data_IF_646687803588
#
_entry.id   IF_646687803588
#
_cell.length_a   1.000
_cell.length_b   1.000
_cell.length_c   1.000
_cell.angle_alpha   90.00
_cell.angle_beta   90.00
_cell.angle_gamma   90.00
#
_symmetry.space_group_name_H-M   'P 1'
#
loop_
_entity.id
_entity.type
_entity.pdbx_description
1 polymer ?
#
# COMPACT_ATOMS: atom_id res chain seq x y z
N UNK A 1 7.53 -24.69 -15.32
CA UNK A 1 7.77 -24.56 -13.43
C UNK A 1 8.07 -25.54 -13.37
N UNK A 2 9.33 -25.07 -12.36
CA UNK A 2 10.22 -26.30 -11.47
C UNK A 2 9.29 -25.99 -10.44
N UNK A 3 9.33 -27.65 -9.28
CA UNK A 3 8.82 -27.45 -8.20
C UNK A 3 9.51 -28.41 -7.17
N UNK A 4 9.54 -28.11 -6.43
CA UNK A 4 10.43 -29.20 -5.32
C UNK A 4 9.58 -30.48 -4.72
N UNK A 5 10.11 -31.36 -4.81
CA UNK A 5 9.55 -32.71 -4.99
C UNK A 5 8.45 -32.85 -3.71
N UNK A 6 8.43 -32.12 -2.69
CA UNK A 6 8.19 -32.43 -1.47
C UNK A 6 7.02 -31.16 -1.35
N UNK A 7 6.79 -30.46 -2.10
CA UNK A 7 5.72 -29.45 -1.86
C UNK A 7 4.66 -29.84 -3.06
N UNK A 8 4.93 -30.75 -3.89
CA UNK A 8 3.54 -31.36 -5.33
C UNK A 8 2.43 -31.37 -4.66
N UNK A 9 2.36 -31.55 -3.30
CA UNK A 9 1.00 -31.97 -2.69
C UNK A 9 0.29 -30.66 -2.64
N UNK A 10 0.90 -29.70 -2.37
CA UNK A 10 0.48 -27.96 -2.43
C UNK A 10 0.11 -27.25 -3.97
N UNK A 11 0.47 -28.43 -4.65
CA UNK A 11 -0.05 -27.59 -5.90
C UNK A 11 -0.46 -28.34 -6.66
N UNK A 12 -2.11 -28.37 -6.01
CA UNK A 12 -3.50 -28.76 -6.76
C UNK A 12 -3.56 -28.09 -8.02
N UNK A 13 -4.47 -28.73 -8.91
CA UNK A 13 -4.86 -27.71 -10.18
C UNK A 13 -5.25 -26.41 -10.33
N UNK A 14 -5.86 -26.45 -8.75
CA UNK A 14 -6.83 -24.96 -8.85
C UNK A 14 -5.51 -23.69 -8.14
N UNK A 15 -4.44 -24.06 -8.02
CA UNK A 15 -3.08 -23.88 -7.91
C UNK A 15 -2.26 -23.39 -9.30
N UNK A 16 -2.08 -24.64 -10.59
CA UNK A 16 -1.71 -24.56 -11.19
C UNK A 16 -2.71 -23.64 -12.10
N UNK A 17 -3.58 -23.52 -12.35
CA UNK A 17 -4.89 -22.68 -13.03
C UNK A 17 -4.62 -21.36 -12.38
N UNK A 18 -4.61 -21.00 -11.13
CA UNK A 18 -4.16 -19.43 -10.55
C UNK A 18 -2.59 -19.04 -11.37
N UNK A 19 -1.09 -19.91 -10.96
CA UNK A 19 -0.62 -19.46 -11.70
C UNK A 19 -0.57 -19.42 -13.04
N UNK A 20 -1.31 -19.82 -14.13
CA UNK A 20 -1.36 -20.15 -15.41
C UNK A 20 -2.21 -18.47 -15.85
N UNK A 21 -2.98 -18.31 -15.29
CA UNK A 21 -4.09 -17.20 -15.36
C UNK A 21 -3.69 -15.69 -15.22
N UNK A 22 -2.25 -15.87 -14.02
CA UNK A 22 -1.61 -14.80 -13.71
C UNK A 22 -0.67 -14.50 -14.87
N UNK A 23 0.32 -15.65 -15.75
CA UNK A 23 1.07 -15.22 -16.66
C UNK A 23 0.07 -14.96 -18.08
N UNK A 24 -1.42 -15.31 -18.06
CA UNK A 24 -1.62 -15.22 -19.07
C UNK A 24 -2.06 -13.78 -19.37
N UNK A 25 -2.53 -13.26 -17.87
CA UNK A 25 -2.95 -11.56 -17.69
C UNK A 25 -1.75 -10.70 -17.87
N UNK A 26 -0.32 -11.41 -17.61
CA UNK A 26 0.87 -10.34 -17.99
C UNK A 26 1.39 -10.48 -19.61
N UNK A 27 0.96 -11.91 -20.03
CA UNK A 27 0.85 -11.85 -21.45
C UNK A 27 0.36 -10.54 -22.24
N UNK A 28 -1.19 -10.76 -21.92
CA UNK A 28 -2.19 -9.58 -22.62
C UNK A 28 -0.96 -8.52 -21.91
N UNK A 29 -0.94 -7.75 -20.69
CA UNK A 29 -0.91 -6.68 -20.34
C UNK A 29 0.74 -5.92 -20.96
N UNK A 30 1.91 -7.29 -20.88
CA UNK A 30 2.99 -6.60 -21.79
C UNK A 30 2.90 -6.87 -23.32
N UNK A 31 1.50 -7.32 -23.42
CA UNK A 31 1.76 -8.02 -25.10
C UNK A 31 2.56 -8.83 -25.84
N UNK A 32 3.27 -9.34 -24.72
CA UNK A 32 3.98 -10.35 -25.19
C UNK A 32 4.72 -11.88 -24.12
N UNK A 33 4.76 -12.87 -24.77
CA UNK A 33 5.33 -13.46 -23.29
C UNK A 33 6.39 -13.78 -23.12
N UNK A 34 6.88 -13.95 -21.80
CA UNK A 34 7.85 -13.82 -21.51
C UNK A 34 8.78 -15.23 -21.20
N UNK A 35 9.95 -15.18 -22.23
CA UNK A 35 10.22 -16.08 -22.66
C UNK A 35 11.97 -15.90 -21.66
N UNK A 36 11.84 -17.56 -21.67
CA UNK A 36 13.35 -18.10 -20.63
C UNK A 36 13.17 -17.99 -19.24
N UNK A 37 12.19 -17.18 -18.47
CA UNK A 37 12.31 -17.03 -16.99
C UNK A 37 11.44 -18.26 -16.43
N UNK A 38 12.81 -19.57 -16.10
CA UNK A 38 12.22 -20.64 -15.38
C UNK A 38 11.34 -19.92 -13.57
N UNK A 39 9.91 -20.58 -13.48
CA UNK A 39 9.73 -20.35 -12.13
C UNK A 39 10.20 -21.78 -11.13
N UNK A 40 10.91 -21.42 -9.92
CA UNK A 40 10.69 -22.31 -8.93
C UNK A 40 9.99 -22.01 -7.88
N UNK A 41 9.35 -23.00 -7.42
CA UNK A 41 8.76 -22.65 -6.57
C UNK A 41 9.64 -23.83 -5.46
N UNK A 42 9.79 -22.98 -4.02
CA UNK A 42 10.46 -23.78 -3.22
C UNK A 42 9.65 -23.50 -2.20
N UNK A 43 9.85 -24.76 -1.36
CA UNK A 43 9.36 -25.66 -0.24
C UNK A 43 9.53 -24.46 1.25
N UNK A 44 8.42 -24.05 1.66
CA UNK A 44 8.37 -23.53 3.07
C UNK A 44 8.64 -24.32 3.75
N UNK A 45 10.03 -24.23 4.19
CA UNK A 45 10.40 -25.02 5.73
C UNK A 45 10.18 -24.96 6.79
N UNK A 46 9.54 -25.42 7.40
CA UNK A 46 8.60 -25.53 9.04
C UNK A 46 9.78 -25.32 9.88
N UNK A 47 11.33 -25.19 9.68
CA UNK A 47 12.55 -25.00 10.35
C UNK A 47 13.07 -24.15 10.24
N UNK A 48 12.64 -23.30 9.25
CA UNK A 48 13.88 -22.11 8.54
C UNK A 48 12.83 -21.08 9.17
N UNK A 49 13.54 -19.87 10.26
CA UNK A 49 13.01 -18.46 10.75
C UNK A 49 13.11 -17.82 9.53
N UNK A 50 11.88 -16.98 9.95
CA UNK A 50 10.87 -15.96 9.03
C UNK A 50 11.98 -14.95 7.98
N UNK A 51 13.13 -14.89 8.39
CA UNK A 51 14.33 -14.18 8.14
C UNK A 51 15.15 -14.96 6.99
N UNK A 52 15.14 -16.22 6.70
CA UNK A 52 15.64 -17.05 5.75
C UNK A 52 14.86 -17.68 4.92
N UNK A 53 13.11 -16.83 4.93
CA UNK A 53 12.39 -17.42 3.62
C UNK A 53 12.67 -16.99 2.48
N UNK A 54 12.22 -17.31 1.37
CA UNK A 54 12.92 -16.52 -0.27
C UNK A 54 11.30 -16.01 -0.50
N UNK A 55 10.88 -15.03 0.13
CA UNK A 55 9.47 -14.38 0.14
C UNK A 55 8.81 -14.71 -1.58
N UNK A 56 9.73 -13.88 -2.49
CA UNK A 56 10.18 -13.80 -3.84
C UNK A 56 11.23 -13.32 -4.53
N UNK A 57 11.83 -13.95 -5.54
CA UNK A 57 13.15 -13.24 -6.26
C UNK A 57 13.33 -13.22 -7.41
N UNK A 58 13.36 -12.33 -8.17
CA UNK A 58 13.60 -12.22 -9.84
C UNK A 58 15.52 -12.42 -9.83
N UNK A 59 16.02 -12.94 -10.44
CA UNK A 59 16.60 -13.13 -11.29
C UNK A 59 17.35 -12.84 -12.71
N UNK A 60 18.30 -12.40 -13.63
CA UNK A 60 18.38 -12.00 -14.52
C UNK A 60 17.81 -13.57 -15.12
N UNK A 61 17.60 -14.46 -15.24
CA UNK A 61 17.85 -15.84 -15.46
C UNK A 61 16.11 -16.36 -15.13
N UNK A 62 15.89 -16.38 -14.40
CA UNK A 62 14.99 -17.19 -13.28
C UNK A 62 13.87 -16.20 -12.05
N UNK A 63 12.77 -16.71 -11.90
CA UNK A 63 12.27 -16.38 -10.55
C UNK A 63 12.08 -17.60 -9.70
N UNK A 64 12.49 -17.25 -8.81
CA UNK A 64 11.95 -18.09 -7.35
C UNK A 64 11.19 -17.61 -5.86
N UNK A 65 10.22 -18.32 -5.64
CA UNK A 65 9.29 -18.09 -4.11
C UNK A 65 8.83 -19.15 -3.77
N UNK A 66 9.02 -19.14 -2.15
CA UNK A 66 8.49 -19.93 -1.76
C UNK A 66 6.65 -20.49 -1.83
N UNK A 67 6.61 -21.98 -2.10
CA UNK A 67 5.36 -22.07 -2.53
C UNK A 67 4.43 -22.03 -1.18
N UNK A 68 3.18 -21.38 -0.70
CA UNK A 68 2.05 -20.99 0.06
C UNK A 68 0.99 -20.69 -0.36
N UNK A 69 0.60 -21.55 -1.09
CA UNK A 69 -1.05 -21.31 -1.92
C UNK A 69 -2.16 -21.13 -0.85
N UNK A 70 -2.13 -21.31 0.41
CA UNK A 70 -2.97 -21.17 1.50
C UNK A 70 -3.03 -19.47 1.84
N UNK A 71 -2.37 -19.09 1.33
CA UNK A 71 -2.29 -17.37 1.57
C UNK A 71 -2.60 -16.41 0.60
N UNK A 72 -3.43 -15.36 1.37
CA UNK A 72 -3.22 -14.43 0.01
C UNK A 72 -2.20 -13.84 -0.06
N UNK A 73 -1.11 -13.81 0.92
CA UNK A 73 0.34 -12.79 0.79
C UNK A 73 1.31 -13.89 -0.75
N UNK A 74 1.04 -15.25 -0.89
CA UNK A 74 1.59 -16.13 -1.50
C UNK A 74 0.94 -15.70 -3.46
N UNK A 75 -0.16 -15.26 -3.21
CA UNK A 75 -0.84 -14.94 -4.48
C UNK A 75 -0.51 -13.37 -4.67
N UNK A 76 0.05 -12.53 -4.39
CA UNK A 76 0.20 -10.61 -3.95
C UNK A 76 1.51 -11.25 -4.26
N UNK A 77 2.22 -11.99 -3.65
CA UNK A 77 3.92 -12.14 -4.19
C UNK A 77 4.03 -12.35 -5.26
N UNK A 78 3.80 -13.63 -5.44
CA UNK A 78 3.87 -14.05 -7.00
C UNK A 78 3.66 -13.14 -8.12
N UNK A 79 2.31 -12.45 -8.00
CA UNK A 79 1.65 -11.52 -8.69
C UNK A 79 2.91 -10.20 -9.17
N UNK A 80 3.55 -10.01 -7.94
CA UNK A 80 4.34 -8.66 -7.95
C UNK A 80 6.11 -8.78 -8.55
N UNK A 81 5.85 -10.48 -8.19
CA UNK A 81 7.45 -11.02 -8.55
C UNK A 81 7.49 -11.24 -10.24
N UNK A 82 5.92 -11.68 -10.36
CA UNK A 82 5.86 -11.91 -12.40
C UNK A 82 5.74 -10.43 -12.75
N UNK A 83 5.47 -9.32 -12.35
CA UNK A 83 5.23 -8.47 -13.10
C UNK A 83 6.96 -7.67 -13.03
N UNK A 84 7.75 -7.72 -12.10
CA UNK A 84 8.82 -7.41 -11.89
C UNK A 84 9.42 -8.03 -13.22
N UNK A 85 9.68 -9.25 -13.09
CA UNK A 85 10.42 -10.32 -14.22
C UNK A 85 9.69 -9.97 -15.78
N UNK A 86 8.20 -9.49 -16.02
CA UNK A 86 7.81 -9.10 -17.31
C UNK A 86 8.66 -8.01 -17.38
N UNK A 87 8.53 -6.64 -16.46
CA UNK A 87 9.35 -5.29 -16.74
C UNK A 87 10.59 -5.43 -17.28
N UNK A 88 11.35 -5.89 -16.71
CA UNK A 88 12.85 -5.94 -16.30
C UNK A 88 13.11 -6.78 -17.37
N UNK A 89 12.55 -7.63 -18.23
CA UNK A 89 12.70 -8.57 -19.49
C UNK A 89 12.15 -7.61 -20.76
N UNK A 90 11.44 -6.57 -20.49
CA UNK A 90 11.41 -5.44 -21.38
C UNK A 90 11.36 -4.26 -22.00
N UNK A 91 11.74 -3.57 -20.82
CA UNK A 91 11.70 -2.03 -20.45
C UNK A 91 12.98 -1.99 -19.72
N UNK A 92 14.48 -1.39 -20.66
CA UNK A 92 15.48 -0.91 -20.10
C UNK A 92 16.36 0.51 -19.66
N UNK A 93 15.02 1.19 -19.46
CA UNK A 93 14.85 2.43 -18.78
C UNK A 93 15.50 2.50 -17.63
N UNK A 94 16.80 2.53 -17.40
CA UNK A 94 17.58 2.63 -16.24
C UNK A 94 17.41 3.21 -14.45
N UNK A 95 16.85 4.88 -15.06
CA UNK A 95 16.83 6.04 -13.93
C UNK A 95 15.48 5.44 -13.02
N UNK A 96 14.24 4.66 -13.96
CA UNK A 96 13.25 4.89 -12.35
C UNK A 96 13.34 3.18 -11.71
N UNK A 97 14.87 3.05 -12.05
CA UNK A 97 15.28 1.80 -10.34
C UNK A 97 16.31 2.91 -9.60
N UNK A 98 16.06 4.27 -9.64
CA UNK A 98 16.78 4.27 -8.74
C UNK A 98 15.69 6.18 -8.44
N UNK A 99 16.14 6.78 -6.70
CA UNK A 99 15.66 7.60 -6.49
C UNK A 99 16.52 9.18 -7.35
N UNK A 100 15.01 9.80 -8.06
CA UNK A 100 13.72 10.21 -7.35
C UNK A 100 12.66 9.34 -8.00
N UNK A 101 12.89 8.49 -8.61
CA UNK A 101 11.89 8.17 -9.74
C UNK A 101 11.92 6.23 -9.39
N UNK A 102 12.04 5.97 -8.28
CA UNK A 102 11.79 4.69 -8.25
C UNK A 102 10.62 4.45 -7.52
N UNK A 103 9.41 5.24 -7.23
CA UNK A 103 8.04 5.13 -6.92
C UNK A 103 7.28 4.76 -8.12
N UNK A 104 7.69 5.30 -9.35
CA UNK A 104 6.96 4.79 -10.58
C UNK A 104 7.15 2.78 -11.12
N UNK A 105 8.58 2.75 -10.63
CA UNK A 105 8.21 1.40 -10.98
C UNK A 105 7.62 0.41 -9.76
N UNK A 106 8.06 1.07 -8.50
CA UNK A 106 7.61 -0.07 -7.67
C UNK A 106 6.16 -0.01 -7.37
N UNK A 107 5.43 1.34 -7.55
CA UNK A 107 3.79 1.77 -7.62
C UNK A 107 3.13 1.06 -8.47
N UNK A 108 3.31 1.25 -9.92
CA UNK A 108 3.28 0.21 -11.02
C UNK A 108 3.38 -1.44 -10.91
N UNK A 109 4.59 -1.79 -10.40
CA UNK A 109 4.55 -3.41 -9.45
C UNK A 109 3.29 -3.43 -8.18
N UNK A 110 2.76 -2.88 -7.86
CA UNK A 110 1.91 -2.87 -6.62
C UNK A 110 0.46 -2.46 -6.99
N UNK A 111 0.14 -1.81 -8.09
CA UNK A 111 -0.74 -1.14 -8.70
C UNK A 111 -1.30 -2.37 -9.95
N UNK A 112 0.04 -3.13 -10.50
CA UNK A 112 -0.66 -4.22 -11.72
C UNK A 112 -0.85 -5.73 -10.33
N UNK A 113 -0.19 -5.33 -9.70
CA UNK A 113 -0.51 -6.75 -8.75
C UNK A 113 -1.74 -7.19 -7.93
N UNK A 114 -2.35 -5.89 -7.66
CA UNK A 114 -3.76 -5.93 -7.39
C UNK A 114 -4.68 -6.00 -8.48
N UNK A 115 -4.51 -5.37 -9.83
CA UNK A 115 -5.48 -5.90 -10.95
C UNK A 115 -5.13 -7.41 -11.14
N UNK A 116 -3.94 -7.84 -11.58
CA UNK A 116 -3.98 -9.52 -11.57
C UNK A 116 -4.86 -9.89 -10.45
N UNK A 117 -5.63 -9.95 -9.51
CA UNK A 117 -5.82 -10.53 -8.94
C UNK A 117 -7.45 -11.15 -9.31
N UNK A 118 -8.05 -10.50 -10.43
CA UNK A 118 -9.42 -10.48 -10.55
C UNK A 118 -9.19 -11.46 -11.79
N UNK A 119 -7.71 -12.31 -11.84
CA UNK A 119 -8.00 -13.25 -13.16
C UNK A 119 -7.44 -14.99 -12.58
N UNK A 120 -7.87 -14.64 -11.30
CA UNK A 120 -7.62 -15.68 -10.16
C UNK A 120 -9.22 -16.66 -10.05
N UNK A 121 -8.97 -17.83 -10.48
CA UNK A 121 -9.60 -18.82 -10.36
C UNK A 121 -10.99 -17.84 -8.83
N UNK A 122 -12.20 -18.63 -8.88
CA UNK A 122 -13.15 -18.04 -7.84
C UNK A 122 -12.98 -18.87 -6.28
N UNK A 123 -12.39 -20.24 -6.74
CA UNK A 123 -12.06 -20.75 -5.63
C UNK A 123 -11.06 -19.54 -4.30
N UNK A 124 -10.11 -19.30 -5.34
CA UNK A 124 -9.18 -19.13 -4.64
C UNK A 124 -9.58 -17.16 -4.15
N UNK A 125 -10.25 -16.49 -4.98
CA UNK A 125 -10.66 -15.58 -4.69
C UNK A 125 -11.57 -15.68 -3.66
N UNK A 126 -12.57 -16.55 -3.59
CA UNK A 126 -13.49 -16.66 -2.04
C UNK A 126 -12.75 -16.90 -1.26
N UNK A 127 -12.10 -17.57 -1.08
CA UNK A 127 -11.16 -18.16 -0.19
C UNK A 127 -10.21 -16.87 0.69
N UNK A 128 -9.60 -16.10 0.35
CA UNK A 128 -8.93 -15.52 0.43
C UNK A 128 -9.05 -13.63 0.59
N UNK A 129 -10.51 -13.33 0.06
CA UNK A 129 -11.47 -12.30 -0.39
C UNK A 129 -10.40 -11.72 -1.78
N UNK A 130 -9.79 -11.98 -2.28
CA UNK A 130 -9.04 -11.27 -3.62
C UNK A 130 -9.51 -11.02 -4.72
N UNK A 131 -9.51 -9.46 -5.15
CA UNK A 131 -10.31 -9.08 -5.73
C UNK A 131 -9.30 -7.12 -6.19
N UNK A 132 -9.41 -7.08 -7.22
CA UNK A 132 -8.83 -5.52 -7.37
C UNK A 132 -8.86 -4.28 -6.94
N UNK A 133 -10.50 -4.83 -6.58
CA UNK A 133 -11.39 -3.32 -5.90
C UNK A 133 -10.71 -3.74 -4.55
N UNK A 134 -11.10 -4.60 -3.92
CA UNK A 134 -10.24 -4.87 -2.65
C UNK A 134 -9.57 -4.45 -2.24
N UNK A 135 -8.30 -4.90 -2.78
CA UNK A 135 -6.79 -4.48 -2.66
C UNK A 135 -6.42 -3.14 -3.03
N UNK A 136 -7.12 -2.46 -3.77
CA UNK A 136 -7.31 -0.96 -4.01
C UNK A 136 -7.94 0.11 -2.54
N UNK A 137 -9.10 -0.77 -2.12
CA UNK A 137 -9.41 0.00 -0.96
C UNK A 137 -8.70 -0.54 0.24
N UNK A 138 -7.98 -1.52 0.64
CA UNK A 138 -6.76 -1.58 1.72
C UNK A 138 -5.93 -1.45 0.95
N UNK A 139 -5.39 -0.60 0.38
CA UNK A 139 -4.37 0.39 -0.04
C UNK A 139 -4.77 1.95 0.70
N UNK A 140 -5.94 2.53 -0.13
CA UNK A 140 -6.16 3.49 0.33
C UNK A 140 -6.93 3.78 1.85
N UNK A 141 -7.14 2.43 2.40
CA UNK A 141 -7.36 2.91 3.82
C UNK A 141 -5.93 2.87 4.44
N UNK A 142 -5.22 2.55 4.78
CA UNK A 142 -3.82 2.36 4.78
C UNK A 142 -3.33 3.65 4.46
N UNK A 143 -3.37 4.54 2.91
CA UNK A 143 -3.29 5.48 2.99
C UNK A 143 -3.40 6.91 3.50
N UNK A 144 -4.91 7.05 3.59
CA UNK A 144 -5.90 7.91 4.60
C UNK A 144 -5.56 8.21 6.30
N UNK A 145 -5.14 6.86 6.64
CA UNK A 145 -5.19 6.46 8.33
C UNK A 145 -3.52 7.04 8.55
N UNK A 146 -2.71 6.75 7.49
CA UNK A 146 -1.37 6.72 7.93
C UNK A 146 -0.96 8.25 7.46
N UNK A 147 -1.59 8.72 6.28
CA UNK A 147 -0.82 10.04 6.05
C UNK A 147 -1.65 11.11 6.55
N UNK A 148 -2.56 10.90 7.28
CA UNK A 148 -3.10 11.83 8.19
C UNK A 148 -3.31 12.23 10.00
N UNK A 149 -3.01 10.67 10.65
CA UNK A 149 -2.36 10.00 11.69
C UNK A 149 -1.32 10.81 12.03
N UNK A 150 0.34 10.68 11.03
CA UNK A 150 1.40 10.84 11.24
C UNK A 150 1.90 11.76 10.22
N UNK A 151 1.47 12.50 9.79
CA UNK A 151 1.88 13.78 8.71
C UNK A 151 3.13 13.90 8.65
N UNK A 152 3.85 13.76 9.32
CA UNK A 152 5.92 14.12 9.62
C UNK A 152 6.90 13.00 9.11
N UNK A 153 5.76 11.67 8.94
CA UNK A 153 6.46 10.68 9.46
C UNK A 153 6.61 10.12 7.66
N UNK A 154 5.09 10.43 7.27
CA UNK A 154 4.58 9.59 6.10
C UNK A 154 4.30 10.72 5.00
N UNK A 155 4.96 12.14 5.39
CA UNK A 155 4.88 13.12 4.25
C UNK A 155 6.22 12.57 3.45
N UNK A 156 6.28 12.09 2.39
CA UNK A 156 7.67 11.60 1.31
C UNK A 156 7.02 11.83 0.12
N UNK A 157 7.98 12.66 -0.59
CA UNK A 157 8.23 13.02 -2.03
C UNK A 157 8.96 12.18 -2.26
N UNK A 158 9.11 12.16 -4.32
CA UNK A 158 10.21 11.87 -4.69
C UNK A 158 11.51 12.41 -4.27
N UNK A 159 11.28 13.92 -3.67
CA UNK A 159 12.62 14.12 -3.71
C UNK A 159 13.44 13.36 -2.44
N UNK A 160 12.74 13.38 -1.78
CA UNK A 160 13.04 12.37 -0.11
C UNK A 160 13.24 11.14 -0.29
N UNK A 161 13.13 10.08 -1.43
CA UNK A 161 13.49 8.51 -1.78
C UNK A 161 14.88 8.05 -1.18
N UNK A 162 15.95 9.41 -1.24
CA UNK A 162 17.36 8.94 -1.73
C UNK A 162 17.81 9.01 0.10
N UNK A 163 16.67 9.41 1.34
CA UNK A 163 17.07 9.46 2.36
C UNK A 163 16.14 8.90 3.21
N UNK A 164 14.53 8.90 3.08
CA UNK A 164 14.16 8.22 3.41
C UNK A 164 14.19 7.21 4.27
N UNK A 165 13.16 6.95 5.65
CA UNK A 165 13.97 5.60 6.15
C UNK A 165 13.05 4.50 5.47
N UNK A 166 13.58 3.36 5.56
CA UNK A 166 12.63 1.64 5.12
C UNK A 166 11.47 2.00 5.48
N UNK A 167 11.12 2.05 6.84
CA UNK A 167 9.36 1.95 7.02
C UNK A 167 8.65 3.34 6.26
N UNK A 168 9.22 4.51 6.16
CA UNK A 168 8.60 5.81 5.22
C UNK A 168 8.83 4.91 3.70
N UNK A 169 10.06 4.10 3.11
CA UNK A 169 9.81 3.50 1.85
C UNK A 169 8.92 2.94 1.38
N UNK A 170 8.70 2.06 2.20
CA UNK A 170 7.09 0.68 2.42
C UNK A 170 6.18 1.63 2.72
N UNK A 171 6.08 2.44 3.48
CA UNK A 171 4.56 3.01 2.84
C UNK A 171 4.36 3.87 1.24
N UNK A 172 5.40 4.56 1.25
CA UNK A 172 5.80 5.47 0.27
C UNK A 172 5.51 4.34 -0.96
N UNK A 173 6.24 3.21 -1.18
CA UNK A 173 6.40 2.83 -2.51
C UNK A 173 5.17 1.74 -2.75
N UNK A 174 4.39 1.21 -1.56
CA UNK A 174 3.71 0.43 -2.10
C UNK A 174 2.19 0.49 -1.14
N UNK A 175 1.99 1.51 -1.06
CA UNK A 175 0.42 2.07 -0.49
C UNK A 175 0.42 3.71 -1.04
N UNK A 176 1.46 4.77 -1.00
CA UNK A 176 1.20 5.74 -1.47
C UNK A 176 1.44 5.85 -3.56
N UNK A 177 2.90 5.51 -3.81
CA UNK A 177 2.95 5.46 -4.99
C UNK A 177 1.32 4.41 -5.98
N UNK A 178 1.35 3.16 -5.86
CA UNK A 178 0.18 2.73 -6.77
C UNK A 178 -1.03 3.47 -6.58
N UNK A 179 -1.60 4.28 -5.62
CA UNK A 179 -2.65 4.84 -5.77
C UNK A 179 -2.51 6.39 -6.61
N UNK A 180 -1.28 6.76 -6.74
CA UNK A 180 -1.06 7.59 -7.53
C UNK A 180 -0.93 7.25 -8.68
N UNK A 181 0.13 6.16 -9.38
CA UNK A 181 -0.72 5.33 -10.65
C UNK A 181 -1.45 4.97 -10.61
N UNK A 182 -2.59 4.88 -9.99
CA UNK A 182 -4.23 4.44 -10.31
C UNK A 182 -4.81 6.16 -10.39
N UNK A 183 -4.46 7.04 -9.93
CA UNK A 183 -5.43 8.38 -10.34
C UNK A 183 -4.56 8.95 -11.71
N UNK A 184 -3.30 8.54 -12.11
CA UNK A 184 -3.19 8.73 -13.44
C UNK A 184 -3.87 7.70 -14.69
N UNK A 185 -3.98 6.59 -14.10
CA UNK A 185 -4.98 5.82 -14.98
C UNK A 185 -6.50 5.81 -15.36
N UNK A 186 -6.70 6.12 -13.64
CA UNK A 186 -8.35 6.75 -13.96
C UNK A 186 -8.21 8.16 -14.72
N UNK A 187 -7.81 9.20 -14.47
CA UNK A 187 -7.58 10.14 -15.40
C UNK A 187 -7.52 9.50 -17.08
N UNK A 188 -6.62 9.11 -17.22
CA UNK A 188 -6.27 8.71 -18.73
C UNK A 188 -7.47 7.63 -19.18
N UNK A 189 -8.41 6.98 -18.39
CA UNK A 189 -9.08 5.91 -19.49
C UNK A 189 -10.03 6.57 -19.31
N UNK A 190 -10.44 8.04 -18.64
CA UNK A 190 -11.34 9.05 -18.71
C UNK A 190 -11.61 9.66 -20.35
N UNK A 191 -10.03 9.77 -20.15
CA UNK A 191 -10.29 11.70 -21.60
C UNK A 191 -9.89 10.54 -22.48
N UNK A 192 -9.62 8.84 -22.60
CA UNK A 192 -8.82 7.72 -23.61
C UNK A 192 -9.64 6.95 -23.91
N UNK A 193 -10.01 6.41 -23.02
CA UNK A 193 -10.58 4.47 -22.93
C UNK A 193 -9.49 4.26 -22.97
N UNK A 194 -8.20 4.24 -22.91
CA UNK A 194 -7.32 3.01 -22.61
C UNK A 194 -7.00 3.07 -21.39
N UNK A 195 -6.85 1.77 -21.04
CA UNK A 195 -6.07 1.47 -19.64
C UNK A 195 -4.79 0.88 -19.97
N UNK A 196 -3.72 1.06 -18.89
CA UNK A 196 -2.23 1.33 -19.26
C UNK A 196 -1.92 1.77 -19.67
N UNK A 197 -2.27 3.31 -19.54
CA UNK A 197 -1.63 4.55 -20.50
C UNK A 197 0.06 4.70 -20.10
N UNK A 198 0.30 4.36 -18.83
CA UNK A 198 1.65 4.40 -18.20
C UNK A 198 2.56 3.45 -18.79
N UNK A 199 2.12 2.25 -18.20
CA UNK A 199 2.94 1.21 -19.33
C UNK A 199 3.35 1.27 -20.67
N UNK A 200 2.02 1.23 -21.57
CA UNK A 200 1.92 1.47 -22.77
C UNK A 200 3.09 2.76 -23.27
N UNK A 201 3.16 3.84 -22.62
CA UNK A 201 4.50 4.84 -22.88
C UNK A 201 5.90 4.23 -22.58
N UNK A 202 6.03 3.55 -21.23
CA UNK A 202 7.12 3.10 -21.16
C UNK A 202 7.89 1.65 -22.46
N UNK A 203 6.23 1.17 -22.92
CA UNK A 203 6.70 -0.14 -23.44
C UNK A 203 7.06 0.84 -24.94
N UNK A 204 6.65 1.78 -25.24
CA UNK A 204 6.94 2.08 -26.47
C UNK A 204 8.78 3.11 -26.21
N UNK A 205 9.00 3.32 -25.09
CA UNK A 205 10.08 3.79 -24.80
C UNK A 205 11.05 2.62 -24.26
N UNK A 206 10.85 1.61 -24.16
CA UNK A 206 11.75 0.67 -23.47
C UNK A 206 13.18 0.67 -23.99
N UNK A 207 13.68 0.82 -25.36
CA UNK A 207 15.15 0.90 -25.85
C UNK A 207 15.79 1.97 -24.84
N UNK A 208 14.56 3.35 -24.29
CA UNK A 208 15.86 4.45 -24.40
C UNK A 208 16.28 4.27 -22.59
N UNK A 209 17.57 4.65 -23.23
CA UNK A 209 18.26 4.92 -21.60
C UNK A 209 17.92 4.99 -20.20
N UNK A 210 16.93 6.39 -20.63
CA UNK A 210 16.52 7.15 -19.28
C UNK A 210 15.07 7.68 -19.73
N UNK A 211 13.94 8.21 -19.59
CA UNK A 211 13.34 8.99 -18.96
C UNK A 211 13.03 10.32 -18.09
N UNK A 212 12.32 11.54 -18.66
CA UNK A 212 11.66 12.00 -17.68
C UNK A 212 10.51 12.13 -17.01
N UNK A 213 10.69 11.79 -15.65
CA UNK A 213 9.13 10.91 -15.42
C UNK A 213 8.32 12.01 -15.04
N UNK A 214 8.47 13.33 -14.81
CA UNK A 214 7.88 14.50 -14.89
C UNK A 214 7.27 15.27 -16.40
N UNK A 215 7.92 14.70 -17.26
CA UNK A 215 7.69 15.09 -19.01
C UNK A 215 6.80 13.84 -19.35
N UNK A 216 6.87 12.39 -18.92
CA UNK A 216 6.05 11.85 -19.16
C UNK A 216 5.29 11.94 -18.85
N UNK A 217 4.19 12.39 -17.24
CA UNK A 217 3.30 12.15 -16.87
C UNK A 217 2.25 13.84 -17.38
N UNK A 218 3.31 14.86 -17.91
CA UNK A 218 2.87 15.85 -18.18
C UNK A 218 2.09 15.40 -19.94
N UNK A 219 3.02 14.73 -20.96
CA UNK A 219 2.63 14.39 -22.07
C UNK A 219 1.59 13.66 -22.15
N UNK A 220 1.13 12.54 -21.19
CA UNK A 220 0.14 12.13 -20.75
C UNK A 220 -0.98 12.75 -20.22
N UNK A 221 -0.95 13.17 -19.33
CA UNK A 221 -2.48 14.12 -18.31
C UNK A 221 -2.28 15.30 -18.67
N UNK A 222 -1.52 15.83 -19.55
CA UNK A 222 -1.66 17.72 -19.45
C UNK A 222 -2.12 18.31 -18.51
N UNK A 223 -2.68 18.97 -18.08
CA UNK A 223 -2.54 20.32 -17.48
C UNK A 223 -2.69 19.58 -15.92
N UNK A 224 -3.31 18.26 -15.68
CA UNK A 224 -3.34 17.89 -14.56
C UNK A 224 -2.37 17.12 -14.00
N UNK A 225 -1.22 17.41 -14.61
CA UNK A 225 0.26 16.75 -14.16
C UNK A 225 0.59 17.90 -12.54
N UNK A 226 -0.05 19.05 -12.91
CA UNK A 226 -0.18 19.79 -11.35
C UNK A 226 -0.90 19.13 -9.84
N UNK A 227 -1.58 18.60 -10.19
CA UNK A 227 -2.63 17.52 -8.97
C UNK A 227 -1.90 16.57 -8.96
N UNK A 228 -1.01 15.86 -10.18
CA UNK A 228 -0.41 14.61 -9.26
C UNK A 228 0.78 14.95 -8.54
N UNK A 229 1.42 15.79 -8.82
CA UNK A 229 2.72 16.80 -8.37
C UNK A 229 2.17 16.73 -6.79
N UNK A 230 0.95 17.54 -6.61
CA UNK A 230 0.83 17.81 -5.30
C UNK A 230 0.04 16.89 -4.35
N UNK A 231 -0.06 15.45 -5.20
CA UNK A 231 -0.26 14.05 -4.55
C UNK A 231 1.05 13.72 -4.01
N UNK A 232 1.66 13.23 -5.19
CA UNK A 232 3.13 13.00 -5.11
C UNK A 232 3.84 13.38 -3.57
N UNK A 233 4.17 15.19 -3.64
CA UNK A 233 4.30 15.87 -2.52
C UNK A 233 3.44 15.48 -0.96
N UNK A 234 2.58 15.17 -1.27
CA UNK A 234 1.38 15.32 -0.41
C UNK A 234 1.26 16.60 0.37
N UNK A 235 0.99 17.63 -0.49
CA UNK A 235 0.30 18.63 -0.56
C UNK A 235 -1.34 18.46 -0.19
N UNK A 236 -1.73 17.66 -0.74
CA UNK A 236 -3.01 17.22 -1.04
C UNK A 236 -3.60 16.06 -0.81
N UNK A 237 -4.67 15.51 -0.34
CA UNK A 237 -4.98 14.26 0.16
C UNK A 237 -5.51 13.56 -1.42
N UNK A 238 -5.11 12.15 -1.65
CA UNK A 238 -5.56 11.84 -2.86
C UNK A 238 -7.22 11.52 -2.72
N UNK A 239 -8.15 11.75 -3.39
CA UNK A 239 -9.43 10.98 -3.52
C UNK A 239 -9.56 9.71 -3.99
N UNK A 240 -10.52 8.90 -3.15
CA UNK A 240 -10.75 7.64 -3.82
C UNK A 240 -10.82 7.44 -4.81
N UNK A 241 -10.50 6.55 -6.46
CA UNK A 241 -10.44 6.96 -7.99
C UNK A 241 -11.79 5.76 -8.09
N UNK A 242 -12.22 4.75 -7.15
CA UNK A 242 -13.32 3.56 -7.27
C UNK A 242 -15.00 3.96 -6.87
N UNK A 243 -15.49 3.09 -6.88
CA UNK A 243 -16.69 3.59 -6.52
C UNK A 243 -16.78 3.38 -4.62
N UNK A 244 -17.76 4.10 -3.95
CA UNK A 244 -17.79 3.96 -2.67
C UNK A 244 -18.28 2.43 -2.22
N UNK A 245 -17.94 2.03 -0.89
CA UNK A 245 -18.63 0.56 -0.33
C UNK A 245 -19.85 1.35 0.30
N UNK A 246 -20.99 0.45 0.25
CA UNK A 246 -22.23 0.72 1.38
C UNK A 246 -21.45 -0.06 2.18
N UNK A 247 -20.83 -1.15 2.51
CA UNK A 247 -20.55 -2.05 3.12
C UNK A 247 -19.40 -1.86 4.08
N UNK A 248 -18.99 -1.85 4.71
CA UNK A 248 -17.83 -1.45 5.80
C UNK A 248 -17.76 -2.13 6.83
N UNK A 249 -17.04 -3.29 7.16
CA UNK A 249 -16.95 -4.28 8.52
C UNK A 249 -15.35 -3.49 8.98
N UNK A 250 -15.92 -2.72 10.84
CA UNK A 250 -15.32 -1.97 11.23
C UNK A 250 -13.81 -2.84 11.81
N UNK A 251 -14.40 -3.89 12.17
CA UNK A 251 -13.50 -5.00 12.94
C UNK A 251 -12.31 -5.49 11.51
N UNK A 252 -12.56 -5.45 10.50
CA UNK A 252 -11.44 -6.10 9.56
C UNK A 252 -10.60 -4.53 8.93
N UNK A 253 -11.65 -3.17 9.17
CA UNK A 253 -10.65 -2.17 8.79
C UNK A 253 -9.30 -1.55 9.75
N UNK A 254 -9.96 -2.23 10.87
CA UNK A 254 -9.06 -1.88 12.43
C UNK A 254 -7.90 -2.66 12.27
N UNK A 255 -8.31 -4.16 11.58
CA UNK A 255 -7.20 -5.39 12.08
C UNK A 255 -6.13 -4.81 10.89
N UNK A 256 -6.71 -4.47 9.73
CA UNK A 256 -5.52 -4.09 8.47
C UNK A 256 -4.72 -2.95 8.78
N UNK A 257 -5.31 -2.05 9.79
CA UNK A 257 -4.87 -0.58 9.93
C UNK A 257 -3.40 -1.45 11.42
N UNK A 258 -3.88 -1.71 11.83
CA UNK A 258 -3.14 -2.45 13.13
C UNK A 258 -1.99 -3.31 12.93
N UNK A 259 -1.97 -4.50 11.60
CA UNK A 259 -1.11 -5.22 11.17
C UNK A 259 -0.49 -4.40 10.81
N UNK A 260 -0.57 -3.42 9.50
CA UNK A 260 0.38 -2.27 8.80
C UNK A 260 1.32 -0.92 9.81
N UNK A 261 0.69 -1.29 10.93
CA UNK A 261 1.10 -0.35 12.44
C UNK A 261 2.25 -0.75 12.24
N UNK A 262 1.70 -2.10 13.01
CA UNK A 262 3.39 -3.55 13.42
C UNK A 262 4.39 -3.21 12.54
N UNK A 263 4.01 -3.70 10.86
CA UNK A 263 4.68 -3.85 9.90
C UNK A 263 5.51 -2.36 9.77
N UNK A 264 4.99 -1.61 9.97
CA UNK A 264 5.89 0.17 9.69
C UNK A 264 6.63 0.29 10.68
N UNK A 265 5.76 0.21 11.63
CA UNK A 265 6.90 0.51 13.02
C UNK A 265 8.01 -0.77 13.07
N UNK A 266 8.02 -1.95 12.80
CA UNK A 266 9.09 -2.78 12.66
C UNK A 266 10.32 -2.38 11.68
N UNK A 267 9.80 -1.84 10.57
CA UNK A 267 11.03 -1.49 9.78
C UNK A 267 11.27 -0.22 10.22
N UNK A 268 10.65 0.78 10.90
CA UNK A 268 11.24 2.20 11.61
C UNK A 268 12.32 1.63 12.45
N UNK A 269 12.20 0.08 13.63
CA UNK A 269 12.94 0.30 14.36
C UNK A 269 13.85 -0.39 14.05
N UNK A 270 13.99 -0.74 13.11
CA UNK A 270 15.77 -0.94 12.57
C UNK A 270 16.66 -0.11 12.55
N UNK A 271 16.09 1.03 12.03
CA UNK A 271 17.03 2.75 12.28
C UNK A 271 16.83 3.27 13.74
N UNK A 272 15.24 3.30 14.03
CA UNK A 272 15.19 3.97 15.59
C UNK A 272 14.56 2.79 16.40
N UNK A 273 15.51 2.48 17.53
CA UNK A 273 14.97 1.44 17.61
C UNK A 273 13.74 1.58 18.95
N UNK A 274 13.76 2.58 20.12
CA UNK A 274 12.68 3.52 20.57
C UNK A 274 12.00 4.16 19.63
N UNK A 275 11.32 4.03 18.72
CA UNK A 275 10.19 4.59 18.10
C UNK A 275 9.18 3.61 18.66
N UNK A 276 7.96 4.14 18.76
CA UNK A 276 7.06 3.95 19.45
C UNK A 276 5.76 3.07 18.71
N UNK A 277 5.41 1.91 18.76
CA UNK A 277 4.37 1.20 18.14
C UNK A 277 2.79 1.73 18.65
N UNK A 278 2.01 2.08 17.80
CA UNK A 278 0.54 2.21 18.68
C UNK A 278 -0.58 1.27 18.38
N UNK A 279 -1.33 0.78 19.26
CA UNK A 279 -2.39 -0.29 19.33
C UNK A 279 -3.35 0.26 18.82
N UNK A 280 -3.58 0.12 17.17
CA UNK A 280 -5.04 0.56 17.04
C UNK A 280 -6.25 -0.12 17.37
N UNK A 281 -6.60 0.54 18.15
CA UNK A 281 -7.99 -0.02 18.56
C UNK A 281 -9.12 0.89 18.64
N UNK A 282 -10.75 0.70 18.40
CA UNK A 282 -11.83 1.18 18.08
C UNK A 282 -12.30 1.52 19.50
N UNK A 283 -12.06 2.17 20.42
CA UNK A 283 -13.10 2.92 21.55
C UNK A 283 -14.16 2.92 21.19
N UNK A 284 -15.00 2.82 22.19
CA UNK A 284 -16.81 3.38 22.00
C UNK A 284 -17.33 4.31 21.18
N UNK A 285 -17.60 4.64 19.83
CA UNK A 285 -17.48 5.44 18.88
C UNK A 285 -18.62 6.20 19.13
N UNK A 286 -19.77 5.65 20.28
CA UNK A 286 -20.61 7.02 20.35
C UNK A 286 -19.87 7.74 21.46
N UNK A 287 -19.81 7.73 22.96
CA UNK A 287 -18.66 8.24 23.68
C UNK A 287 -17.34 8.72 22.92
N UNK A 288 -16.75 8.65 21.97
CA UNK A 288 -15.69 9.21 21.11
C UNK A 288 -16.37 10.72 20.63
N UNK A 289 -17.25 10.11 19.86
CA UNK A 289 -17.59 11.29 19.23
C UNK A 289 -18.31 12.76 20.34
N UNK A 290 -19.12 12.09 21.40
CA UNK A 290 -19.12 13.15 22.23
C UNK A 290 -18.71 13.98 22.70
N UNK A 291 -17.37 13.55 22.73
CA UNK A 291 -16.23 13.83 23.38
C UNK A 291 -15.49 15.28 22.17
N UNK A 292 -15.35 14.86 21.16
CA UNK A 292 -15.11 15.10 19.86
C UNK A 292 -15.76 16.63 19.86
N UNK A 293 -17.06 16.00 19.93
CA UNK A 293 -17.90 17.29 19.70
C UNK A 293 -18.10 18.64 20.51
N UNK A 294 -17.97 17.73 21.85
CA UNK A 294 -17.92 18.54 23.17
C UNK A 294 -16.38 19.71 23.20
N UNK A 295 -15.68 19.31 22.49
CA UNK A 295 -14.49 19.73 22.31
C UNK A 295 -13.77 20.54 21.58
N UNK A 296 -14.61 20.34 20.38
CA UNK A 296 -14.89 20.39 18.90
C UNK A 296 -13.46 20.07 18.12
N UNK A 297 -12.92 18.89 18.46
CA UNK A 297 -11.45 18.21 17.95
C UNK A 297 -11.53 18.22 16.44
N UNK A 298 -10.62 18.41 15.86
CA UNK A 298 -10.17 17.96 14.23
C UNK A 298 -9.02 17.85 14.36
N UNK A 299 -9.37 16.60 13.33
CA UNK A 299 -7.55 16.32 12.67
C UNK A 299 -7.00 17.07 11.43
N UNK A 300 -8.09 17.26 10.61
CA UNK A 300 -7.89 17.70 9.18
C UNK A 300 -9.02 19.03 8.92
N UNK A 301 -8.83 20.00 8.13
CA UNK A 301 -10.51 21.06 7.26
C UNK A 301 -11.48 20.32 6.91
N UNK A 302 -12.51 20.33 7.26
CA UNK A 302 -14.12 20.25 7.41
C UNK A 302 -13.93 19.57 5.99
N UNK A 303 -13.29 19.74 4.64
CA UNK A 303 -13.39 18.98 3.24
C UNK A 303 -12.86 17.76 3.31
N UNK A 304 -11.99 17.67 4.52
CA UNK A 304 -10.75 16.20 4.28
C UNK A 304 -11.42 15.71 5.25
N UNK A 305 -11.92 16.09 6.33
CA UNK A 305 -12.76 14.98 7.53
C UNK A 305 -14.15 14.45 6.44
N UNK A 306 -14.72 15.29 5.89
CA UNK A 306 -15.69 14.96 5.03
C UNK A 306 -15.53 13.72 3.96
N UNK A 307 -14.62 13.96 3.30
CA UNK A 307 -14.01 12.96 2.35
C UNK A 307 -13.67 11.56 2.97
N UNK A 308 -13.05 11.58 4.35
CA UNK A 308 -12.65 10.54 5.09
C UNK A 308 -13.83 10.01 5.46
N UNK A 309 -14.88 11.06 6.14
CA UNK A 309 -16.08 10.16 6.30
C UNK A 309 -17.36 9.20 5.16
N UNK A 310 -17.11 9.74 3.97
CA UNK A 310 -17.93 9.44 3.11
C UNK A 310 -17.22 7.97 2.53
N UNK A 311 -15.87 8.29 2.76
CA UNK A 311 -15.12 7.01 2.42
C UNK A 311 -14.94 5.74 3.85
N UNK A 312 -15.02 6.02 4.64
CA UNK A 312 -14.77 5.07 5.47
C UNK A 312 -15.03 5.88 7.34
N UNK A 313 -16.20 5.53 7.62
CA UNK A 313 -16.97 6.23 8.96
C UNK A 313 -15.37 5.63 10.56
N UNK A 314 -15.75 4.37 9.92
CA UNK A 314 -14.14 3.69 10.97
C UNK A 314 -12.97 4.26 10.94
N UNK A 315 -12.21 5.13 9.61
CA UNK A 315 -11.03 5.82 9.30
C UNK A 315 -11.14 6.63 10.32
N UNK A 316 -12.26 8.16 9.29
CA UNK A 316 -12.86 9.00 10.50
C UNK A 316 -12.70 9.38 11.98
N UNK A 317 -13.49 7.82 12.65
CA UNK A 317 -13.42 7.84 14.04
C UNK A 317 -12.05 7.54 14.63
N UNK A 318 -11.19 6.56 14.10
CA UNK A 318 -9.89 6.42 14.57
C UNK A 318 -8.82 7.50 14.31
N UNK A 319 -9.11 8.49 13.00
CA UNK A 319 -8.37 9.78 13.46
C UNK A 319 -8.82 10.96 14.53
N UNK A 320 -10.26 10.61 14.41
CA UNK A 320 -10.80 11.25 15.46
C UNK A 320 -10.41 11.05 17.26
N UNK A 321 -10.40 9.73 17.47
CA UNK A 321 -9.58 9.58 18.38
C UNK A 321 -8.79 10.09 18.73
N UNK A 322 -7.65 9.56 17.50
CA UNK A 322 -6.47 10.03 17.71
C UNK A 322 -5.91 11.48 18.07
N UNK A 323 -6.80 12.38 17.55
CA UNK A 323 -6.82 13.58 17.81
C UNK A 323 -7.34 14.18 19.22
N UNK A 324 -8.33 13.18 19.82
CA UNK A 324 -8.89 13.49 21.12
C UNK A 324 -7.58 12.69 22.19
N UNK A 325 -6.96 12.09 21.96
CA UNK A 325 -6.01 12.04 22.47
C UNK A 325 -4.76 12.64 22.95
N UNK A 326 -4.44 13.35 21.29
CA UNK A 326 -3.26 14.64 21.42
C UNK A 326 -3.87 15.74 22.45
N UNK A 327 -5.28 15.95 22.41
CA UNK A 327 -5.87 17.26 23.15
C UNK A 327 -6.10 16.66 24.53
N UNK A 328 -5.97 15.66 25.15
CA UNK A 328 -5.95 15.09 26.32
C UNK A 328 -4.54 14.84 26.84
N UNK A 329 -3.69 15.05 25.67
CA UNK A 329 -2.22 15.04 26.27
C UNK A 329 -1.69 16.41 26.01
N UNK A 330 -2.55 17.42 25.91
CA UNK A 330 -2.11 19.04 25.79
C UNK A 330 -1.10 19.15 24.59
N UNK A 331 -1.22 18.31 23.62
CA UNK A 331 -0.59 18.59 22.30
C UNK A 331 -1.39 18.44 21.22
N UNK A 332 -1.21 20.03 20.39
CA UNK A 332 -2.20 20.43 19.47
C UNK A 332 -1.48 20.65 17.75
N UNK A 333 -0.12 20.10 17.58
CA UNK A 333 0.07 19.97 16.23
C UNK A 333 0.52 19.11 15.90
N UNK A 334 -0.76 18.12 14.63
CA UNK A 334 -0.30 16.88 14.30
C UNK A 334 0.76 16.85 12.99
N UNK A 335 1.31 17.93 12.86
CA UNK A 335 2.62 17.42 12.06
C UNK A 335 3.60 17.82 13.11
N UNK A 336 3.75 17.49 14.04
CA UNK A 336 4.65 17.87 15.31
C UNK A 336 5.62 16.52 14.64
N UNK A 337 7.12 16.18 14.36
CA UNK A 337 7.71 15.21 13.99
C UNK A 337 7.54 14.13 14.68
N UNK A 338 7.26 14.54 16.41
CA UNK A 338 8.07 13.48 17.44
C UNK A 338 6.92 13.29 18.51
N UNK A 339 5.20 14.02 17.89
CA UNK A 339 4.12 13.86 18.07
C UNK A 339 3.62 12.11 18.79
N UNK A 340 4.00 10.86 18.00
CA UNK A 340 4.20 9.76 18.42
C UNK A 340 5.20 9.78 19.99
N UNK A 341 6.08 9.74 19.94
CA UNK A 341 7.09 9.73 20.93
C UNK A 341 6.23 10.24 22.30
N UNK A 342 5.95 11.57 22.21
CA UNK A 342 4.81 12.26 23.29
C UNK A 342 3.83 11.92 23.58
N UNK A 343 2.86 10.89 22.73
CA UNK A 343 1.95 10.64 23.06
C UNK A 343 1.92 9.34 23.52
N UNK A 344 2.62 7.99 23.15
CA UNK A 344 3.16 6.94 23.42
C UNK A 344 4.18 6.66 24.22
N UNK A 345 5.05 7.25 24.34
CA UNK A 345 6.50 6.99 24.44
C UNK A 345 6.17 7.83 26.42
N UNK A 346 5.69 8.80 26.60
CA UNK A 346 5.98 9.28 27.41
C UNK A 346 5.00 9.11 28.82
N UNK A 347 5.36 8.45 29.58
CA UNK A 347 4.37 8.29 30.81
C UNK A 347 3.72 8.76 31.45
N UNK A 348 3.76 10.20 31.26
CA UNK A 348 2.92 10.90 32.14
C UNK A 348 1.72 10.87 31.35
N UNK A 349 1.32 11.16 30.10
CA UNK A 349 0.95 11.22 28.87
C UNK A 349 0.05 10.02 28.31
N UNK A 350 0.55 9.02 28.44
CA UNK A 350 0.12 7.60 28.64
C UNK A 350 -1.02 7.59 30.18
N UNK A 351 -0.86 7.96 31.12
CA UNK A 351 -1.32 8.12 32.35
C UNK A 351 -2.55 9.04 31.99
N UNK A 352 -2.64 10.01 31.53
CA UNK A 352 -3.64 10.82 31.16
C UNK A 352 -4.79 10.07 30.65
N UNK A 353 -4.04 9.76 28.80
CA UNK A 353 -4.99 8.93 28.26
C UNK A 353 -5.62 7.68 28.82
N UNK A 354 -4.59 7.27 29.74
CA UNK A 354 -5.74 6.03 30.34
C UNK A 354 -6.82 6.46 31.25
N UNK A 355 -6.55 7.11 32.15
CA UNK A 355 -7.09 8.10 33.05
C UNK A 355 -8.40 8.76 32.72
N UNK A 356 -8.08 9.25 31.18
CA UNK A 356 -9.36 10.04 30.58
C UNK A 356 -10.58 8.86 30.10
N UNK A 357 -9.66 7.72 29.43
CA UNK A 357 -10.60 6.27 29.14
C UNK A 357 -11.34 5.81 30.21
N UNK A 358 -10.81 5.61 30.95
CA UNK A 358 -11.60 4.95 32.35
C UNK A 358 -12.65 5.96 32.36
N UNK A 359 -12.70 6.88 33.05
CA UNK A 359 -13.40 8.36 32.88
C UNK A 359 -14.93 8.23 32.24
N UNK A 360 -14.46 7.56 31.02
CA UNK A 360 -15.54 7.75 29.70
C UNK A 360 -16.24 6.29 29.96
N UNK A 361 -15.75 5.54 30.94
CA UNK A 361 -16.40 4.39 31.11
C UNK A 361 -15.76 3.01 30.12
N UNK A 362 -14.89 2.85 29.67
CA UNK A 362 -14.21 1.62 29.00
C UNK A 362 -13.51 0.85 29.43
#
# INVERSE_FOLDING_TARGET
IFIDAISRNNFTKDVETGIINLFAYYDKTFGSKLYSCPIVLIRKDPTIQSKDIINGAVGAKSLSITLNPDSAYFWRTLSHTLYTAYFESKISIRNIHYPPDTWLYKGLATFYENLSMDSLPEVIKGNFGLSSMQGLRDIYSKYLYFRLKEPAVFKISPADEGSALDGQLQFYYYTEAPLVVSQIEFIMSRDSKKGSALLEYLLKHSNDKSIMVGRMVAALIGDKEQVIREYLSGEKIMPFPGPLSSEEEASKVVKVLNDYEQLLSTWIRAFRPDYPTDEIVMLNPEKISDEVIKRNIRFAEDDVEKMVGDYSPTILMLLKQYALRMDVCGEKNIKEPLLKFKLLGDEKNITKWSTFITKMGE
#
